data_IF_742136796236
#
_entry.id   IF_742136796236
#
_cell.length_a   1.000
_cell.length_b   1.000
_cell.length_c   1.000
_cell.angle_alpha   90.00
_cell.angle_beta   90.00
_cell.angle_gamma   90.00
#
_symmetry.space_group_name_H-M   'P 1'
#
loop_
_entity.id
_entity.type
_entity.pdbx_description
1 polymer ?
#
# COMPACT_ATOMS: atom_id res chain seq x y z
N UNK A 1 18.62 -30.41 -22.93
CA UNK A 1 17.14 -30.82 -22.40
C UNK A 1 16.28 -30.02 -22.54
N UNK A 2 15.30 -30.08 -23.36
CA UNK A 2 13.83 -29.31 -23.23
C UNK A 2 13.82 -30.40 -22.40
N UNK A 3 13.17 -29.91 -20.36
CA UNK A 3 12.06 -30.26 -20.05
C UNK A 3 10.49 -30.05 -20.24
N UNK A 4 9.84 -30.21 -21.37
CA UNK A 4 8.51 -29.86 -21.93
C UNK A 4 7.66 -30.59 -20.36
N UNK A 5 7.74 -29.92 -19.68
CA UNK A 5 6.52 -30.13 -18.60
C UNK A 5 5.41 -30.61 -19.25
N UNK A 6 4.52 -31.51 -19.10
CA UNK A 6 3.32 -31.56 -19.58
C UNK A 6 2.14 -30.52 -18.45
N UNK A 7 2.09 -29.63 -19.15
CA UNK A 7 1.33 -28.46 -18.52
C UNK A 7 -0.53 -29.32 -18.31
N UNK A 8 -0.57 -29.63 -17.21
CA UNK A 8 -1.87 -30.16 -16.28
C UNK A 8 -3.14 -29.21 -17.15
N UNK A 9 -4.08 -29.60 -17.06
CA UNK A 9 -5.61 -29.27 -17.01
C UNK A 9 -5.78 -27.77 -16.13
N UNK A 10 -5.37 -29.36 -14.99
CA UNK A 10 -6.03 -28.36 -13.45
C UNK A 10 -4.73 -27.41 -13.20
N UNK A 11 -3.52 -27.15 -13.51
CA UNK A 11 -2.64 -26.21 -13.35
C UNK A 11 -3.04 -25.24 -14.11
N UNK A 12 -3.47 -25.26 -15.51
CA UNK A 12 -3.41 -24.15 -16.09
C UNK A 12 -5.01 -22.90 -15.94
N UNK A 13 -5.98 -23.61 -15.07
CA UNK A 13 -7.24 -23.90 -15.17
C UNK A 13 -7.00 -22.73 -13.56
N UNK A 14 -6.32 -22.88 -12.82
CA UNK A 14 -5.37 -22.47 -11.61
C UNK A 14 -4.92 -21.29 -11.64
N UNK A 15 -4.49 -21.15 -12.40
CA UNK A 15 -3.40 -20.41 -13.34
C UNK A 15 -4.47 -19.15 -14.04
N UNK A 16 -5.24 -19.19 -14.66
CA UNK A 16 -6.29 -18.27 -15.28
C UNK A 16 -7.37 -17.94 -13.81
N UNK A 17 -7.72 -19.03 -13.41
CA UNK A 17 -8.28 -18.07 -12.21
C UNK A 17 -7.76 -16.89 -11.56
N UNK A 18 -6.10 -17.42 -10.86
CA UNK A 18 -5.55 -16.58 -10.67
C UNK A 18 -5.34 -15.29 -11.28
N UNK A 19 -5.35 -15.19 -12.73
CA UNK A 19 -5.08 -14.22 -13.39
C UNK A 19 -6.39 -13.26 -13.46
N UNK A 20 -7.44 -14.31 -13.51
CA UNK A 20 -8.81 -13.55 -13.42
C UNK A 20 -9.21 -12.59 -12.29
N UNK A 21 -8.74 -13.48 -11.18
CA UNK A 21 -8.61 -12.69 -9.60
C UNK A 21 -7.50 -11.36 -9.62
N UNK A 22 -6.50 -11.73 -10.29
CA UNK A 22 -5.66 -10.72 -10.32
C UNK A 22 -5.75 -9.09 -11.14
N UNK A 23 -6.31 -9.72 -12.32
CA UNK A 23 -7.13 -8.63 -13.25
C UNK A 23 -7.66 -7.47 -12.62
N UNK A 24 -8.42 -7.79 -11.41
CA UNK A 24 -9.40 -7.02 -10.76
C UNK A 24 -8.63 -6.26 -9.82
N UNK A 25 -7.81 -5.85 -9.49
CA UNK A 25 -6.67 -5.83 -8.81
C UNK A 25 -5.52 -4.92 -9.12
N UNK A 26 -5.47 -3.16 -9.10
CA UNK A 26 -4.59 -2.47 -9.29
C UNK A 26 -3.00 -2.45 -8.73
N UNK A 27 -3.16 -3.05 -7.54
CA UNK A 27 -2.06 -3.08 -6.55
C UNK A 27 -1.60 -4.57 -5.93
N UNK A 28 -0.47 -4.86 -5.47
CA UNK A 28 0.11 -6.17 -5.04
C UNK A 28 1.29 -5.61 -3.84
N UNK A 29 0.50 -6.37 -2.53
CA UNK A 29 1.83 -6.21 -1.53
C UNK A 29 2.35 -7.91 -1.08
N UNK A 30 3.60 -7.63 -1.02
CA UNK A 30 4.26 -9.72 -0.95
C UNK A 30 4.80 -9.16 0.50
N UNK A 31 4.46 -10.10 1.39
CA UNK A 31 4.12 -10.31 3.06
C UNK A 31 4.47 -11.18 3.07
N UNK A 32 5.74 -11.81 3.82
CA UNK A 32 5.99 -12.93 4.61
C UNK A 32 5.11 -13.45 6.31
N UNK A 33 4.40 -14.51 6.12
CA UNK A 33 3.53 -14.77 7.13
C UNK A 33 3.34 -15.78 8.33
N UNK A 34 5.15 -16.16 8.09
CA UNK A 34 5.36 -17.25 9.07
C UNK A 34 5.54 -16.45 10.56
N UNK A 35 4.98 -16.96 11.47
CA UNK A 35 4.55 -16.85 12.90
C UNK A 35 3.81 -16.41 13.12
N UNK A 36 2.80 -15.69 12.14
CA UNK A 36 1.42 -15.51 13.03
C UNK A 36 0.60 -16.28 13.34
N UNK A 37 0.06 -16.21 14.34
CA UNK A 37 -1.33 -16.74 14.66
C UNK A 37 -2.45 -16.86 13.57
N UNK A 38 -3.34 -17.87 13.91
CA UNK A 38 -4.51 -17.66 12.94
C UNK A 38 -5.44 -16.49 13.22
N UNK A 39 -5.80 -16.02 14.74
CA UNK A 39 -6.13 -15.11 15.16
C UNK A 39 -5.94 -13.59 14.22
N UNK A 40 -4.18 -13.74 14.63
CA UNK A 40 -3.76 -12.36 14.12
C UNK A 40 -4.10 -12.65 12.31
N UNK A 41 -3.81 -13.25 11.50
CA UNK A 41 -4.08 -13.35 10.02
C UNK A 41 -5.41 -13.38 9.85
N UNK A 42 -6.48 -13.49 11.23
CA UNK A 42 -7.64 -13.05 10.51
C UNK A 42 -8.32 -11.83 10.68
N UNK A 43 -7.71 -11.41 11.77
CA UNK A 43 -8.34 -9.73 11.82
C UNK A 43 -7.48 -8.95 10.89
N UNK A 44 -6.43 -9.11 10.79
CA UNK A 44 -5.71 -8.23 9.00
C UNK A 44 -6.58 -8.73 8.20
N UNK A 45 -6.96 -9.95 7.85
CA UNK A 45 -8.14 -10.02 6.89
C UNK A 45 -9.19 -9.44 6.78
N UNK A 46 -9.68 -9.05 7.86
CA UNK A 46 -11.16 -8.33 8.95
C UNK A 46 -11.00 -6.65 8.28
N UNK A 47 -9.51 -6.30 8.69
CA UNK A 47 -9.22 -5.04 8.36
C UNK A 47 -8.92 -4.90 6.96
N UNK A 48 -8.42 -5.68 6.23
CA UNK A 48 -8.27 -5.24 4.57
C UNK A 48 -9.61 -5.06 3.96
N UNK A 49 -10.65 -6.41 4.32
CA UNK A 49 -11.73 -6.34 3.97
C UNK A 49 -12.53 -5.22 3.64
N UNK A 50 -12.42 -4.54 5.17
CA UNK A 50 -13.30 -3.22 5.52
C UNK A 50 -12.48 -2.42 4.06
N UNK A 51 -11.25 -2.20 3.62
CA UNK A 51 -10.97 -1.49 2.57
C UNK A 51 -10.96 -1.92 0.93
N UNK A 52 -11.58 -2.83 0.84
CA UNK A 52 -12.19 -3.76 -0.50
C UNK A 52 -10.70 -4.26 -0.72
N UNK A 53 -9.62 -4.72 0.16
CA UNK A 53 -8.57 -5.93 -0.22
C UNK A 53 -8.81 -6.74 0.36
N UNK A 54 -8.37 -7.71 -0.21
CA UNK A 54 -7.93 -9.01 -0.03
C UNK A 54 -6.86 -9.95 0.19
N UNK A 55 -6.60 -10.48 1.27
CA UNK A 55 -5.09 -11.13 1.75
C UNK A 55 -5.19 -12.51 0.95
N UNK A 56 -4.73 -13.21 -0.25
CA UNK A 56 -4.73 -14.53 -0.28
C UNK A 56 -3.16 -15.22 -0.31
N UNK A 57 -3.30 -15.97 -0.10
CA UNK A 57 -1.67 -17.13 0.37
C UNK A 57 -2.21 -18.22 -0.81
N UNK A 58 -1.09 -17.67 -1.98
CA UNK A 58 -0.85 -18.76 -3.13
C UNK A 58 0.58 -19.68 -3.48
N UNK A 59 0.36 -20.42 -4.13
CA UNK A 59 1.29 -20.81 -4.86
C UNK A 59 2.52 -19.68 -5.42
N UNK A 60 3.59 -19.70 -5.16
CA UNK A 60 4.76 -18.69 -5.89
C UNK A 60 4.91 -18.94 -7.28
N UNK A 61 5.17 -20.01 -7.63
CA UNK A 61 4.96 -20.76 -9.09
C UNK A 61 3.97 -19.87 -10.06
N UNK A 62 2.84 -20.35 -9.13
CA UNK A 62 1.60 -19.86 -10.14
C UNK A 62 0.90 -18.26 -10.20
N UNK A 63 1.89 -17.65 -9.01
CA UNK A 63 1.44 -16.14 -8.69
C UNK A 63 2.37 -15.61 -9.76
N UNK A 64 3.68 -15.91 -10.17
CA UNK A 64 4.88 -14.94 -10.68
C UNK A 64 4.39 -15.27 -12.78
N UNK A 65 3.91 -17.10 -12.98
CA UNK A 65 2.94 -17.24 -14.29
C UNK A 65 2.07 -15.82 -14.34
N UNK A 66 1.02 -16.07 -13.45
CA UNK A 66 -0.45 -15.20 -13.51
C UNK A 66 0.25 -13.26 -13.68
N UNK A 67 1.27 -12.77 -13.12
CA UNK A 67 1.99 -11.72 -13.06
C UNK A 67 2.64 -11.05 -14.18
N UNK A 68 3.96 -12.39 -14.79
CA UNK A 68 3.99 -12.07 -15.78
C UNK A 68 2.87 -12.29 -17.10
N UNK A 69 2.03 -12.94 -17.02
CA UNK A 69 0.87 -12.83 -18.09
C UNK A 69 0.32 -11.35 -18.24
N UNK A 70 0.08 -10.81 -16.59
CA UNK A 70 -0.35 -9.78 -16.53
C UNK A 70 0.65 -8.39 -17.01
N UNK A 71 1.99 -8.73 -17.47
CA UNK A 71 2.91 -7.51 -17.69
C UNK A 71 3.03 -7.03 -16.10
N UNK A 72 3.40 -7.60 -15.13
CA UNK A 72 4.06 -7.20 -14.38
C UNK A 72 5.34 -8.05 -13.71
N UNK A 73 6.11 -6.88 -14.49
CA UNK A 73 7.60 -7.22 -14.38
C UNK A 73 8.52 -7.07 -13.16
N UNK A 74 9.33 -7.57 -12.90
CA UNK A 74 10.44 -7.50 -11.56
C UNK A 74 10.31 -7.73 -10.40
N UNK A 75 8.57 -8.38 -10.13
CA UNK A 75 8.35 -9.38 -8.91
C UNK A 75 8.21 -10.62 -8.40
N UNK A 76 9.73 -10.83 -9.32
CA UNK A 76 10.10 -12.35 -9.22
C UNK A 76 10.81 -12.83 -7.75
N UNK A 77 11.63 -11.64 -7.27
CA UNK A 77 12.45 -12.14 -6.06
C UNK A 77 11.76 -11.57 -4.99
N UNK A 78 10.23 -11.17 -5.54
CA UNK A 78 10.02 -11.01 -3.75
C UNK A 78 8.61 -12.41 -3.59
N UNK A 79 8.69 -12.60 -4.81
CA UNK A 79 7.83 -14.34 -4.49
C UNK A 79 8.66 -15.39 -4.18
N UNK A 80 9.99 -15.64 -2.64
CA UNK A 80 10.38 -16.65 -2.44
C UNK A 80 9.85 -16.97 -0.84
N UNK A 81 9.90 -18.50 -0.94
CA UNK A 81 9.70 -18.62 0.80
C UNK A 81 8.06 -18.82 0.47
N UNK A 82 7.26 -18.42 2.02
CA UNK A 82 5.70 -18.51 2.31
C UNK A 82 5.44 -17.51 1.87
N UNK A 83 4.96 -17.26 0.94
CA UNK A 83 4.26 -15.53 0.52
C UNK A 83 3.04 -15.34 0.83
N UNK A 84 2.66 -14.57 1.56
CA UNK A 84 0.42 -13.97 1.64
C UNK A 84 0.65 -12.49 0.75
N UNK A 85 -0.49 -13.03 -0.09
CA UNK A 85 -0.13 -11.83 -1.65
C UNK A 85 -1.74 -11.07 -1.27
N UNK A 86 -1.06 -9.68 -1.26
CA UNK A 86 -2.08 -8.65 -0.33
C UNK A 86 -2.37 -7.87 -1.84
N UNK A 87 -3.49 -7.81 -1.94
CA UNK A 87 -4.73 -7.58 -3.45
C UNK A 87 -5.29 -6.06 -3.03
N UNK A 88 -5.05 -5.24 -3.49
CA UNK A 88 -5.39 -4.03 -3.38
C UNK A 88 -6.65 -3.37 -4.56
N UNK A 89 -7.60 -2.66 -4.52
CA UNK A 89 -8.61 -2.07 -5.43
C UNK A 89 -8.48 -0.73 -5.50
N UNK A 90 -8.46 0.16 -6.53
CA UNK A 90 -8.36 1.28 -6.61
C UNK A 90 -7.40 2.10 -6.06
N UNK A 91 -7.94 3.22 -5.86
CA UNK A 91 -6.51 3.86 -5.44
C UNK A 91 -6.43 4.09 -4.25
N UNK A 92 -6.93 3.43 -2.93
CA UNK A 92 -6.60 3.23 -1.82
C UNK A 92 -5.25 2.30 -1.56
N UNK A 93 -4.36 2.23 -2.12
CA UNK A 93 -3.33 1.80 -1.98
C UNK A 93 -2.25 1.97 -0.95
N UNK A 94 -2.17 2.92 -0.77
CA UNK A 94 -1.50 3.62 0.54
C UNK A 94 -2.75 3.10 1.75
N UNK A 95 -3.66 3.32 2.12
CA UNK A 95 -4.48 3.23 2.77
C UNK A 95 -4.02 1.40 3.19
N UNK A 96 -3.85 1.06 2.56
CA UNK A 96 -3.98 -0.72 2.64
C UNK A 96 -2.22 -0.95 2.76
N UNK A 97 -1.34 -0.36 2.58
CA UNK A 97 -0.31 -0.43 2.84
C UNK A 97 0.41 -0.02 4.33
N UNK A 98 -0.43 1.40 4.59
CA UNK A 98 -0.62 1.67 6.29
C UNK A 98 -1.11 0.28 7.11
N UNK A 99 -1.98 -0.24 6.71
CA UNK A 99 -2.84 -1.58 7.83
C UNK A 99 -1.90 -2.28 7.72
N UNK A 100 -1.11 -2.98 6.42
CA UNK A 100 -0.26 -3.93 6.50
C UNK A 100 0.95 -3.91 7.31
N UNK A 101 2.04 -2.46 7.20
CA UNK A 101 2.62 -1.89 8.26
C UNK A 101 2.25 -1.99 9.48
N UNK A 102 1.50 -1.43 9.78
CA UNK A 102 0.52 -1.49 11.20
C UNK A 102 0.54 -2.54 11.96
N UNK A 103 0.21 -3.51 11.07
CA UNK A 103 0.24 -5.29 11.52
C UNK A 103 1.27 -5.64 11.66
N UNK A 104 2.33 -5.12 10.81
CA UNK A 104 3.85 -5.55 10.87
C UNK A 104 4.31 -5.17 12.51
N UNK A 105 4.32 -4.10 12.92
CA UNK A 105 4.50 -3.48 14.21
C UNK A 105 3.90 -4.13 15.16
N UNK A 106 2.60 -4.50 14.82
CA UNK A 106 1.76 -4.98 16.32
C UNK A 106 1.54 -6.54 16.51
N UNK A 107 2.74 -7.48 14.98
CA UNK A 107 2.92 -8.65 15.58
C UNK A 107 4.84 -8.75 15.75
N UNK A 108 5.08 -8.01 16.43
CA UNK A 108 6.47 -8.19 16.81
C UNK A 108 7.19 -8.56 15.56
N UNK A 109 7.29 -8.04 14.56
CA UNK A 109 7.54 -7.86 13.43
C UNK A 109 8.19 -9.46 12.57
N UNK A 110 7.00 -10.54 13.13
CA UNK A 110 6.39 -11.63 12.43
C UNK A 110 5.92 -11.87 11.22
N UNK A 111 5.07 -10.69 11.10
CA UNK A 111 4.65 -10.22 9.41
C UNK A 111 6.04 -9.55 8.92
N UNK A 112 6.44 -10.14 7.75
CA UNK A 112 8.17 -9.16 7.00
C UNK A 112 7.06 -8.71 5.71
N UNK A 113 7.17 -7.74 5.37
CA UNK A 113 6.94 -7.16 3.93
C UNK A 113 8.23 -7.49 3.26
N UNK A 114 8.04 -8.00 1.83
CA UNK A 114 9.46 -8.18 0.86
C UNK A 114 9.68 -7.21 -0.17
N UNK A 115 7.88 -7.01 -0.99
CA UNK A 115 8.40 -6.35 -1.67
C UNK A 115 6.68 -5.51 -2.29
N UNK A 116 6.27 -4.99 -3.40
CA UNK A 116 5.26 -4.67 -3.58
C UNK A 116 5.39 -4.40 -5.27
N UNK A 117 4.17 -4.47 -5.81
CA UNK A 117 3.63 -3.96 -6.99
C UNK A 117 2.20 -2.66 -7.21
N UNK A 118 2.93 -1.69 -7.14
CA UNK A 118 1.83 -0.19 -6.95
C UNK A 118 1.56 0.28 -7.97
N UNK A 119 1.11 0.88 -8.92
CA UNK A 119 0.89 2.17 -9.48
C UNK A 119 1.70 1.91 -10.71
N UNK A 120 1.66 -0.12 -11.41
CA UNK A 120 2.36 -0.49 -12.40
C UNK A 120 4.25 -0.48 -12.15
N UNK A 121 4.53 0.03 -10.72
CA UNK A 121 5.92 0.18 -10.62
C UNK A 121 6.61 -1.21 -9.68
N UNK A 122 7.26 -1.70 -9.54
CA UNK A 122 7.72 -2.93 -8.54
C UNK A 122 8.50 -2.03 -7.40
N UNK A 123 8.11 -2.12 -5.94
CA UNK A 123 8.73 -1.70 -5.07
C UNK A 123 9.35 -2.43 -3.63
N UNK A 124 10.22 -1.75 -3.42
CA UNK A 124 11.03 -3.21 -2.14
C UNK A 124 10.54 -2.80 -0.69
N UNK A 125 10.68 -3.27 -0.20
CA UNK A 125 10.28 -3.27 1.20
C UNK A 125 10.57 -2.12 1.99
N UNK A 126 11.60 -1.17 2.19
CA UNK A 126 11.69 0.05 2.29
C UNK A 126 10.57 1.37 1.54
N UNK A 127 10.56 0.70 0.33
CA UNK A 127 10.02 2.02 -0.65
C UNK A 127 8.31 1.82 -0.06
N UNK A 128 7.63 0.31 0.24
CA UNK A 128 6.46 0.16 0.78
C UNK A 128 6.59 1.00 1.92
N UNK A 129 7.05 0.85 3.17
CA UNK A 129 7.46 1.58 4.39
C UNK A 129 7.28 3.07 4.22
N UNK A 130 7.59 3.69 3.22
CA UNK A 130 7.79 5.41 2.86
C UNK A 130 6.36 5.86 2.22
N UNK A 131 6.09 4.39 0.99
CA UNK A 131 4.28 4.64 0.58
C UNK A 131 3.40 4.30 1.43
N UNK A 132 3.24 4.19 2.55
CA UNK A 132 2.56 4.17 3.80
C UNK A 132 2.23 4.90 4.66
N UNK A 133 2.94 5.91 4.42
CA UNK A 133 3.11 7.00 5.19
C UNK A 133 2.51 8.64 4.24
N UNK A 134 2.44 7.98 3.03
CA UNK A 134 1.55 8.93 2.05
C UNK A 134 0.32 8.95 2.92
N UNK A 135 -0.07 9.99 2.72
CA UNK A 135 -2.13 10.21 2.97
C UNK A 135 -2.63 9.72 1.43
N UNK A 136 -3.92 9.37 1.69
CA UNK A 136 -4.76 8.83 0.50
C UNK A 136 -4.45 9.96 -0.34
N UNK A 137 -5.40 9.52 -1.61
CA UNK A 137 -4.82 10.49 -3.10
C UNK A 137 -6.18 11.60 -3.01
N UNK A 138 -6.86 11.46 -2.29
CA UNK A 138 -7.81 13.33 -1.92
C UNK A 138 -7.34 13.92 -1.13
N UNK A 139 -6.55 13.51 0.33
CA UNK A 139 -5.55 13.96 1.11
C UNK A 139 -4.85 14.21 0.40
N UNK A 140 -4.06 14.35 -0.87
CA UNK A 140 -2.75 14.62 -1.31
C UNK A 140 -3.27 15.87 -2.54
N UNK A 141 -4.71 15.74 -2.74
CA UNK A 141 -4.64 16.64 -3.68
C UNK A 141 -5.64 17.75 -2.57
N UNK A 142 -5.85 17.41 -1.42
CA UNK A 142 -6.29 18.46 -0.70
C UNK A 142 -5.21 19.30 -0.49
N UNK A 143 -4.26 18.66 0.18
CA UNK A 143 -2.69 19.31 0.80
C UNK A 143 -2.04 19.96 -0.17
N UNK A 144 -2.20 19.32 -1.94
CA UNK A 144 -1.40 20.18 -2.54
C UNK A 144 -2.19 21.12 -3.15
N UNK A 145 -3.69 21.03 -3.09
CA UNK A 145 -4.47 22.69 -3.24
C UNK A 145 -4.42 23.62 -1.78
N UNK A 146 -4.40 23.04 -0.41
CA UNK A 146 -3.75 23.87 0.69
C UNK A 146 -2.83 24.72 0.60
N UNK A 147 -1.64 24.13 -0.33
CA UNK A 147 -0.18 24.66 -0.22
C UNK A 147 -0.24 25.96 -1.59
N UNK A 148 -0.92 25.19 -2.14
CA UNK A 148 -1.32 26.64 -3.85
C UNK A 148 -1.80 27.93 -2.82
N UNK A 149 -2.83 27.60 -2.33
CA UNK A 149 -3.61 28.88 -1.21
C UNK A 149 -2.67 29.08 -0.02
N UNK A 150 -1.90 28.54 0.41
CA UNK A 150 -0.52 28.74 1.69
C UNK A 150 -0.31 30.16 1.19
N UNK A 151 0.30 30.75 0.27
CA UNK A 151 1.19 32.25 0.26
C UNK A 151 -0.20 33.10 0.29
N UNK A 152 -1.50 33.15 -0.27
CA UNK A 152 -2.66 34.23 0.03
C UNK A 152 -2.88 34.15 1.29
N UNK A 153 -2.58 33.05 2.05
CA UNK A 153 -3.09 32.90 3.51
C UNK A 153 -2.37 33.47 4.34
N UNK A 154 -1.02 33.37 3.90
CA UNK A 154 -0.06 34.14 4.52
C UNK A 154 0.00 35.80 4.50
N UNK A 155 0.10 36.00 3.48
CA UNK A 155 -0.50 37.56 3.17
C UNK A 155 -1.66 38.19 4.09
N UNK A 156 -2.79 37.58 4.17
CA UNK A 156 -4.04 37.74 5.10
C UNK A 156 -3.72 37.76 6.65
N UNK A 157 -2.92 36.51 6.77
CA UNK A 157 -2.76 36.49 7.97
C UNK A 157 -1.87 37.26 8.40
N UNK A 158 -0.68 38.04 7.35
CA UNK A 158 0.40 38.91 8.13
C UNK A 158 -0.45 40.57 8.15
N UNK A 159 -1.23 40.86 7.20
CA UNK A 159 -2.06 42.26 7.01
C UNK A 159 -2.41 42.28 8.84
N UNK A 160 -3.36 40.93 9.04
CA UNK A 160 -4.46 40.89 10.64
C UNK A 160 -3.33 41.11 11.52
N UNK A 161 -2.36 40.46 11.00
CA UNK A 161 -1.41 40.48 12.69
C UNK A 161 -0.63 41.54 12.76
N UNK A 162 -0.40 42.82 11.30
CA UNK A 162 -0.37 43.78 11.94
C UNK A 162 -1.25 44.54 12.11
N UNK A 163 -2.71 45.02 11.87
CA UNK A 163 -3.91 45.50 11.91
C UNK A 163 -3.88 45.35 13.66
N UNK A 164 -3.85 44.07 13.97
CA UNK A 164 -3.82 43.65 15.59
C UNK A 164 -2.91 44.29 16.69
N UNK A 165 -1.59 44.77 15.99
CA UNK A 165 -0.55 45.15 16.13
C UNK A 165 -0.43 46.59 16.47
N UNK A 166 -1.61 47.77 15.63
CA UNK A 166 -1.61 48.89 15.53
C UNK A 166 -2.64 49.20 16.53
N UNK A 167 -3.48 48.03 17.12
CA UNK A 167 -4.99 48.58 17.66
C UNK A 167 -4.60 47.76 18.98
N UNK A 168 -2.89 47.47 19.39
CA UNK A 168 -2.32 47.38 20.58
C UNK A 168 -3.00 46.08 21.52
N UNK A 169 -3.54 45.06 20.56
CA UNK A 169 -3.56 43.96 21.15
C UNK A 169 -2.48 42.80 21.13
N UNK A 170 -2.17 42.51 21.99
CA UNK A 170 -0.71 41.32 21.96
C UNK A 170 -1.47 40.31 21.15
N UNK A 171 0.06 39.92 20.20
CA UNK A 171 -0.60 38.69 19.08
C UNK A 171 -1.11 37.61 19.88
N UNK A 172 -1.52 36.79 19.80
CA UNK A 172 -1.69 35.56 20.29
C UNK A 172 -0.93 34.81 19.24
N UNK A 173 0.31 33.78 20.07
CA UNK A 173 0.99 32.98 19.48
C UNK A 173 0.09 31.90 19.04
N UNK A 174 0.14 31.70 17.83
CA UNK A 174 -0.50 30.51 16.63
C UNK A 174 0.80 29.74 16.61
N UNK A 175 0.71 28.69 17.37
CA UNK A 175 0.69 27.22 16.92
C UNK A 175 1.97 26.88 15.80
N UNK A 176 2.77 26.45 16.73
CA UNK A 176 3.96 25.79 16.38
C UNK A 176 3.32 24.59 15.53
N UNK A 177 4.12 24.56 14.54
CA UNK A 177 4.17 23.12 13.69
C UNK A 177 4.66 21.99 14.37
N UNK A 178 4.12 20.76 14.15
CA UNK A 178 4.82 19.60 13.95
C UNK A 178 4.03 18.85 12.86
#
# INVERSE_FOLDING_TARGET
>A
MDYQTKVNATKEAAVKQLKDEFGQYSGFIFADYRGLTVAQLSDLRKQLRAKDAACRIVKNRYAKIAMRELGHNGVDNDLVGPTAVILARGDEQSAIAKIVIEAQKGTENKLKVRGGFLDGRAFDAAQVDAFSKLPGRLELISHLMATMMAPVQKVAATLLAYQEKLEGKAPAEEAKEE
#
